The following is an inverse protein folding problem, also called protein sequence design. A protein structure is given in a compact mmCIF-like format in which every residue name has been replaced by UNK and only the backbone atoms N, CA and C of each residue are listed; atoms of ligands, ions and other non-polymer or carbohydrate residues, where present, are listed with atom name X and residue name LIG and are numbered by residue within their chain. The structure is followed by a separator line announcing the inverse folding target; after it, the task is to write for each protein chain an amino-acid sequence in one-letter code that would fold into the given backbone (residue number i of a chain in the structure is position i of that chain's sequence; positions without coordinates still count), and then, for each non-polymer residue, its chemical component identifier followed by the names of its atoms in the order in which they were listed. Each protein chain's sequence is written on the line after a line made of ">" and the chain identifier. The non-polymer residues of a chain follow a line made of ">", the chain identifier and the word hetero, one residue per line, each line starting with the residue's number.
data_IF_052267371043
#
_entry.id   IF_052267371043
#
_cell.length_a   1.000
_cell.length_b   1.000
_cell.length_c   1.000
_cell.angle_alpha   90.00
_cell.angle_beta   90.00
_cell.angle_gamma   90.00
#
_symmetry.space_group_name_H-M   'P 1'
#
loop_
_entity.id
_entity.type
_entity.pdbx_description
1 polymer ?
#
# COMPACT_ATOMS: atom_id res chain seq x y z
N UNK A 1 -4.68 -32.48 -12.56
CA UNK A 1 -5.32 -31.94 -11.79
C UNK A 1 -4.95 -31.16 -10.34
N UNK A 2 -5.01 -29.89 -10.43
CA UNK A 2 -4.20 -29.48 -8.69
C UNK A 2 -5.80 -29.60 -7.79
N UNK A 3 -5.50 -30.90 -7.22
CA UNK A 3 -6.69 -31.24 -6.29
C UNK A 3 -6.29 -30.70 -4.92
N UNK A 4 -5.21 -29.74 -4.71
CA UNK A 4 -4.99 -29.64 -3.02
C UNK A 4 -5.26 -28.11 -2.41
N UNK A 5 -6.79 -28.20 -2.60
CA UNK A 5 -7.80 -26.74 -1.73
C UNK A 5 -6.84 -26.81 -0.56
N UNK A 6 -6.67 -25.31 0.25
CA UNK A 6 -6.26 -25.11 1.34
C UNK A 6 -7.30 -26.14 2.39
N UNK A 7 -6.91 -26.17 3.54
CA UNK A 7 -7.71 -26.82 4.84
C UNK A 7 -8.98 -26.15 4.90
N UNK A 8 -10.16 -27.35 5.48
CA UNK A 8 -11.20 -26.66 5.22
C UNK A 8 -11.19 -25.04 6.65
N UNK A 9 -9.95 -25.34 8.19
CA UNK A 9 -10.00 -24.84 8.61
C UNK A 9 -9.47 -23.67 8.43
N UNK A 10 -8.17 -23.79 7.84
CA UNK A 10 -7.63 -21.84 6.79
C UNK A 10 -9.02 -21.57 6.47
N UNK A 11 -9.59 -22.31 5.07
CA UNK A 11 -10.83 -21.77 4.47
C UNK A 11 -11.89 -20.86 5.55
N UNK A 12 -12.09 -21.60 6.42
CA UNK A 12 -13.18 -20.89 7.80
C UNK A 12 -12.49 -19.89 8.14
N UNK A 13 -11.17 -19.66 8.64
CA UNK A 13 -10.41 -18.65 9.04
C UNK A 13 -10.50 -17.48 8.46
N UNK A 14 -10.11 -17.78 7.26
CA UNK A 14 -10.36 -16.53 5.57
C UNK A 14 -11.39 -15.99 5.44
N UNK A 15 -12.27 -16.81 5.27
CA UNK A 15 -13.86 -16.49 5.72
C UNK A 15 -14.55 -15.48 6.19
N UNK A 16 -13.70 -15.70 7.52
CA UNK A 16 -14.27 -15.06 8.90
C UNK A 16 -13.54 -13.69 9.10
N UNK A 17 -12.49 -13.81 8.44
CA UNK A 17 -11.98 -12.20 8.28
C UNK A 17 -12.08 -11.55 7.15
N UNK A 18 -12.58 -12.29 6.04
CA UNK A 18 -12.83 -11.63 4.74
C UNK A 18 -14.67 -10.81 4.56
N UNK A 19 -15.51 -11.56 5.88
CA UNK A 19 -16.80 -11.09 6.17
C UNK A 19 -16.20 -9.69 6.72
N UNK A 20 -15.63 -9.72 7.70
CA UNK A 20 -15.19 -8.53 8.52
C UNK A 20 -14.90 -7.45 7.68
N UNK A 21 -14.05 -7.36 6.88
CA UNK A 21 -13.23 -7.00 5.98
C UNK A 21 -14.34 -5.96 4.72
N UNK A 22 -14.89 -6.93 4.57
CA UNK A 22 -16.19 -6.29 3.55
C UNK A 22 -17.45 -5.65 4.16
N UNK A 23 -17.53 -5.52 5.52
CA UNK A 23 -18.31 -4.70 6.14
C UNK A 23 -18.65 -3.52 5.70
N UNK A 24 -19.77 -3.04 5.24
CA UNK A 24 -20.19 -1.89 4.05
C UNK A 24 -19.60 -0.44 5.19
N UNK A 25 -20.13 -0.52 6.30
CA UNK A 25 -19.55 0.82 6.91
C UNK A 25 -18.16 0.83 7.96
N UNK A 26 -17.32 0.03 7.62
CA UNK A 26 -16.05 -0.31 7.28
C UNK A 26 -15.41 0.24 5.83
N UNK A 27 -15.81 -0.56 4.79
CA UNK A 27 -15.68 0.66 3.83
C UNK A 27 -16.07 1.73 3.20
N UNK A 28 -17.10 1.95 3.95
CA UNK A 28 -17.08 3.60 3.94
C UNK A 28 -16.51 4.64 4.64
N UNK A 29 -15.35 4.08 5.21
CA UNK A 29 -14.66 4.85 5.89
C UNK A 29 -13.36 4.79 5.18
N UNK A 30 -12.98 3.80 4.28
CA UNK A 30 -11.93 3.82 3.42
C UNK A 30 -12.70 4.79 1.80
N UNK A 31 -13.63 5.15 1.34
CA UNK A 31 -14.03 6.31 0.73
C UNK A 31 -13.22 7.73 0.92
N UNK A 32 -12.98 7.51 1.93
CA UNK A 32 -12.26 9.40 2.31
C UNK A 32 -10.99 9.19 2.59
N UNK A 33 -10.19 7.95 2.27
CA UNK A 33 -8.77 7.69 2.58
C UNK A 33 -8.13 8.18 1.54
N UNK A 34 -7.74 9.46 1.79
CA UNK A 34 -6.57 9.64 0.76
C UNK A 34 -5.67 8.49 1.14
N UNK A 35 -4.77 8.08 -0.17
CA UNK A 35 -3.90 7.35 -0.03
C UNK A 35 -2.60 7.27 1.47
N UNK A 36 -2.96 5.89 2.03
CA UNK A 36 -2.26 5.48 3.08
C UNK A 36 -0.35 6.28 3.27
N UNK A 37 -0.35 6.56 2.29
CA UNK A 37 1.27 6.74 2.06
C UNK A 37 1.49 7.85 1.67
N UNK A 38 0.99 9.34 2.73
CA UNK A 38 1.10 10.72 2.99
C UNK A 38 2.73 10.60 1.84
N UNK A 39 3.46 10.15 2.35
CA UNK A 39 4.83 10.82 1.88
C UNK A 39 5.34 10.16 0.37
N UNK A 40 4.37 9.45 -0.05
CA UNK A 40 4.09 9.13 -1.59
C UNK A 40 3.97 10.65 -2.37
N UNK A 41 2.84 11.53 -2.28
CA UNK A 41 2.78 12.50 -3.05
C UNK A 41 3.85 13.89 -2.41
N UNK A 42 4.01 13.78 -1.27
CA UNK A 42 5.38 14.30 -1.18
C UNK A 42 6.64 13.78 -1.80
N UNK A 43 7.26 12.95 -2.47
CA UNK A 43 8.15 11.95 -2.58
C UNK A 43 7.91 12.25 -4.31
N UNK A 44 6.63 12.27 -4.46
CA UNK A 44 6.76 12.15 -5.77
C UNK A 44 6.78 14.05 -6.33
N UNK A 45 6.60 14.91 -5.61
CA UNK A 45 6.89 16.65 -5.45
C UNK A 45 8.09 16.37 -5.70
N UNK A 46 9.14 15.82 -4.58
CA UNK A 46 10.33 15.99 -4.34
C UNK A 46 10.97 15.25 -6.00
N UNK A 47 10.95 14.45 -6.39
CA UNK A 47 11.11 13.52 -7.34
C UNK A 47 11.22 14.43 -9.15
N UNK A 48 9.79 14.86 -8.88
CA UNK A 48 9.55 15.82 -9.98
C UNK A 48 10.54 16.97 -10.06
N UNK A 49 10.96 17.12 -8.94
CA UNK A 49 12.08 18.63 -8.84
C UNK A 49 13.61 18.14 -8.69
N UNK A 50 14.07 17.09 -8.54
CA UNK A 50 15.07 16.30 -7.72
C UNK A 50 15.03 15.05 -8.43
N UNK A 51 15.12 14.65 -9.83
CA UNK A 51 15.22 13.05 -9.95
C UNK A 51 16.69 12.13 -9.13
N UNK A 52 15.71 11.19 -9.22
CA UNK A 52 16.73 10.25 -7.90
C UNK A 52 17.85 9.54 -8.16
N UNK A 53 17.68 9.88 -10.12
CA UNK A 53 18.54 9.73 -11.58
C UNK A 53 19.96 10.38 -11.21
N UNK A 54 20.19 11.13 -10.80
CA UNK A 54 21.25 12.63 -10.36
C UNK A 54 21.58 12.22 -9.26
N UNK A 55 23.07 12.03 -8.56
CA UNK A 55 23.74 12.25 -6.98
C UNK A 55 24.25 13.98 -7.39
N UNK A 56 23.55 15.11 -6.97
CA UNK A 56 24.10 16.28 -6.85
C UNK A 56 25.33 16.59 -5.41
N UNK A 57 26.65 16.24 -5.28
CA UNK A 57 27.47 16.32 -4.88
C UNK A 57 27.86 18.01 -4.63
N UNK A 58 27.05 18.41 -3.11
CA UNK A 58 27.36 20.09 -3.31
C UNK A 58 28.77 20.36 -3.56
N UNK A 59 29.38 20.91 -4.48
CA UNK A 59 30.41 21.23 -5.24
C UNK A 59 31.55 21.78 -3.59
N UNK A 60 32.61 20.98 -3.09
CA UNK A 60 33.47 21.65 -2.38
C UNK A 60 34.38 23.05 -2.88
N UNK A 61 33.77 24.05 -2.84
CA UNK A 61 34.65 25.12 -3.16
C UNK A 61 36.15 25.26 -2.36
N UNK A 62 37.04 24.50 -3.23
CA UNK A 62 38.42 24.69 -2.84
C UNK A 62 39.14 25.89 -3.77
#
# INVERSE_FOLDING_TARGET
>A
MHKNGLPDAVIKFIETVFKDLVDENLLRKCIHGKTQNNTECLNKLIWDRCPKEYFVEKGSSV
#
